data_IF_931051285012
#
_entry.id   IF_931051285012
#
_cell.length_a   1.000
_cell.length_b   1.000
_cell.length_c   1.000
_cell.angle_alpha   90.00
_cell.angle_beta   90.00
_cell.angle_gamma   90.00
#
_symmetry.space_group_name_H-M   'P 1'
#
loop_
_entity.id
_entity.type
_entity.pdbx_description
1 polymer ?
#
# COMPACT_ATOMS: atom_id res chain seq x y z
N UNK A 1 14.93 -43.72 -20.80
CA UNK A 1 15.26 -43.26 -19.53
C UNK A 1 15.00 -41.39 -20.29
N UNK A 2 14.23 -40.73 -20.22
CA UNK A 2 14.08 -39.24 -20.35
C UNK A 2 14.81 -38.22 -18.53
N UNK A 3 15.94 -38.58 -19.12
CA UNK A 3 16.82 -37.57 -17.66
C UNK A 3 16.83 -35.76 -18.19
N UNK A 4 17.24 -35.49 -16.99
CA UNK A 4 16.95 -33.85 -16.92
C UNK A 4 17.53 -33.58 -18.38
N UNK A 5 19.16 -34.01 -18.64
CA UNK A 5 19.18 -33.41 -19.60
C UNK A 5 18.54 -33.62 -21.06
N UNK A 6 18.01 -34.12 -21.37
CA UNK A 6 17.06 -33.89 -22.55
C UNK A 6 15.66 -33.18 -22.33
N UNK A 7 15.51 -32.36 -21.25
CA UNK A 7 14.31 -31.50 -21.08
C UNK A 7 15.25 -30.06 -20.99
N UNK A 8 13.75 -28.96 -21.92
CA UNK A 8 14.07 -27.91 -21.99
C UNK A 8 13.11 -27.09 -21.19
N UNK A 9 13.51 -25.68 -20.50
CA UNK A 9 12.67 -25.54 -19.30
C UNK A 9 11.69 -24.22 -20.33
N UNK A 10 10.63 -23.85 -19.83
CA UNK A 10 10.13 -22.52 -20.88
C UNK A 10 10.39 -21.17 -20.61
N UNK A 11 11.67 -21.15 -19.34
CA UNK A 11 12.02 -19.46 -19.42
C UNK A 11 13.85 -19.86 -19.89
N UNK A 12 14.14 -20.73 -20.85
CA UNK A 12 15.45 -21.01 -21.30
C UNK A 12 15.68 -20.28 -22.36
N UNK A 13 16.46 -19.33 -23.26
CA UNK A 13 16.45 -18.97 -24.44
C UNK A 13 17.86 -19.92 -24.84
N UNK A 14 17.62 -20.67 -26.12
CA UNK A 14 18.84 -21.57 -26.88
C UNK A 14 19.37 -20.33 -27.33
N UNK A 15 20.59 -20.54 -27.18
CA UNK A 15 21.60 -19.49 -28.00
C UNK A 15 22.11 -19.96 -29.11
N UNK A 16 22.36 -21.57 -29.42
CA UNK A 16 22.70 -22.19 -30.30
C UNK A 16 22.05 -21.76 -31.82
N UNK A 17 22.68 -21.64 -32.78
CA UNK A 17 22.31 -21.29 -34.16
C UNK A 17 21.58 -22.28 -34.74
N UNK A 18 20.81 -22.74 -34.83
CA UNK A 18 19.90 -24.03 -35.39
C UNK A 18 18.45 -24.20 -35.04
N UNK A 19 17.66 -25.07 -35.32
CA UNK A 19 16.16 -25.34 -35.17
C UNK A 19 15.94 -26.48 -34.56
N UNK A 20 15.59 -26.59 -33.65
CA UNK A 20 15.50 -27.74 -32.51
C UNK A 20 14.14 -28.07 -32.51
N UNK A 21 13.92 -29.34 -32.59
CA UNK A 21 12.44 -30.13 -32.99
C UNK A 21 12.19 -30.66 -31.13
N UNK A 22 11.14 -30.25 -30.86
CA UNK A 22 10.84 -30.64 -29.58
C UNK A 22 8.81 -31.04 -28.98
N UNK A 23 9.19 -32.33 -28.01
CA UNK A 23 7.66 -32.38 -27.78
C UNK A 23 7.27 -31.12 -26.68
N UNK A 24 6.54 -31.06 -26.61
CA UNK A 24 5.71 -29.65 -25.56
C UNK A 24 5.00 -31.10 -24.48
N UNK A 25 5.85 -30.96 -23.18
CA UNK A 25 5.11 -32.10 -22.19
C UNK A 25 4.18 -31.63 -21.32
N UNK A 26 5.15 -30.05 -20.73
CA UNK A 26 4.34 -29.51 -20.02
C UNK A 26 3.87 -27.86 -20.00
N UNK A 27 2.34 -27.44 -20.23
CA UNK A 27 1.98 -26.12 -20.42
C UNK A 27 1.34 -25.06 -19.54
N UNK A 28 1.31 -24.28 -19.33
CA UNK A 28 0.79 -23.27 -18.61
C UNK A 28 1.88 -23.04 -17.19
N UNK A 29 0.89 -23.40 -16.24
CA UNK A 29 0.66 -23.56 -14.71
C UNK A 29 1.79 -24.76 -14.24
N UNK A 30 1.82 -25.47 -15.04
CA UNK A 30 2.42 -27.10 -14.55
C UNK A 30 4.03 -27.20 -15.35
N UNK A 31 4.47 -25.77 -15.52
CA UNK A 31 5.41 -25.64 -15.93
C UNK A 31 6.22 -25.66 -14.65
N UNK A 32 7.68 -25.70 -14.48
CA UNK A 32 8.68 -25.94 -13.42
C UNK A 32 8.57 -24.19 -12.72
N UNK A 33 9.42 -23.68 -14.11
CA UNK A 33 9.31 -22.05 -13.20
C UNK A 33 8.22 -21.72 -13.18
N UNK A 34 6.75 -21.83 -13.49
CA UNK A 34 5.37 -21.76 -12.70
C UNK A 34 5.44 -22.00 -11.74
N UNK A 35 5.78 -23.60 -11.09
CA UNK A 35 5.60 -24.24 -10.12
C UNK A 35 6.33 -23.45 -8.96
N UNK A 36 7.40 -23.12 -9.39
CA UNK A 36 8.27 -22.45 -8.49
C UNK A 36 8.03 -20.99 -8.05
N UNK A 37 7.46 -20.63 -9.02
CA UNK A 37 6.59 -18.71 -9.12
C UNK A 37 5.50 -19.53 -7.82
N UNK A 38 5.67 -19.25 -6.81
CA UNK A 38 4.69 -19.35 -5.49
C UNK A 38 3.49 -18.01 -5.83
N UNK A 39 2.19 -18.37 -6.12
CA UNK A 39 1.36 -17.15 -6.32
C UNK A 39 1.33 -16.01 -5.61
N UNK A 40 2.92 -15.69 -5.66
CA UNK A 40 2.69 -13.97 -5.20
C UNK A 40 1.97 -13.18 -6.04
N UNK A 41 0.70 -13.22 -5.42
CA UNK A 41 -0.22 -11.93 -5.27
C UNK A 41 1.05 -10.95 -4.79
N UNK A 42 1.68 -9.68 -5.99
CA UNK A 42 2.24 -8.75 -4.82
C UNK A 42 1.91 -8.14 -4.31
N UNK A 43 1.66 -8.35 -2.89
CA UNK A 43 1.17 -8.10 -1.97
C UNK A 43 1.81 -7.25 -1.74
N UNK A 44 2.15 -5.87 -1.69
CA UNK A 44 3.21 -4.78 -1.81
C UNK A 44 3.13 -4.53 0.00
N UNK A 45 3.33 -5.75 0.94
CA UNK A 45 4.21 -5.13 2.10
C UNK A 45 2.55 -5.34 2.95
N UNK A 46 1.11 -5.31 2.30
CA UNK A 46 0.24 -5.43 3.14
C UNK A 46 -0.04 -7.04 3.06
N UNK A 47 0.93 -7.82 3.54
CA UNK A 47 0.25 -8.91 3.80
C UNK A 47 -0.42 -8.31 5.28
N UNK A 48 -2.27 -9.63 5.41
CA UNK A 48 -2.97 -8.77 6.40
C UNK A 48 -2.67 -9.33 7.51
N UNK A 49 -1.90 -10.84 7.48
CA UNK A 49 -0.86 -11.48 8.90
C UNK A 49 -0.08 -10.11 9.56
N UNK A 50 0.46 -8.96 8.86
CA UNK A 50 0.80 -8.26 9.38
C UNK A 50 0.52 -7.30 9.92
N UNK A 51 -0.26 -6.63 8.81
CA UNK A 51 -1.16 -5.53 9.09
C UNK A 51 -1.78 -5.67 10.46
N UNK A 52 -2.25 -6.80 10.58
CA UNK A 52 -3.17 -7.12 11.77
C UNK A 52 -2.49 -6.72 13.40
N UNK A 53 -1.06 -6.92 13.67
CA UNK A 53 -0.24 -7.21 14.49
C UNK A 53 0.37 -5.71 15.18
N UNK A 54 0.55 -4.60 13.84
CA UNK A 54 1.12 -3.72 14.67
C UNK A 54 0.17 -2.69 14.02
N UNK A 55 -0.78 -1.80 14.65
CA UNK A 55 -1.07 -0.76 13.98
C UNK A 55 -0.29 0.32 13.58
N UNK A 56 -0.15 0.41 12.37
CA UNK A 56 0.82 1.34 11.78
C UNK A 56 0.72 2.98 12.37
N UNK A 57 2.04 3.72 12.56
CA UNK A 57 1.97 5.03 13.29
C UNK A 57 1.31 5.61 12.78
N UNK A 58 0.83 5.97 11.58
CA UNK A 58 0.10 6.79 10.59
C UNK A 58 -1.81 5.63 11.30
N UNK A 59 -1.80 4.97 11.76
CA UNK A 59 -3.05 4.89 12.11
C UNK A 59 -3.46 4.96 13.89
N UNK A 60 -2.44 5.10 14.47
CA UNK A 60 -2.28 5.36 15.86
C UNK A 60 -2.76 6.84 16.02
N UNK A 61 -1.65 7.49 14.73
CA UNK A 61 -1.74 8.94 14.80
C UNK A 61 -3.12 9.46 14.16
N UNK A 62 -3.55 8.96 13.71
CA UNK A 62 -5.08 9.27 12.80
C UNK A 62 -6.03 9.06 14.28
N UNK A 63 -5.70 8.06 15.01
CA UNK A 63 -7.12 7.95 16.48
C UNK A 63 -6.37 9.04 17.03
N UNK A 64 -4.94 9.12 17.57
CA UNK A 64 -5.09 10.14 18.90
C UNK A 64 -5.43 11.47 18.06
N UNK A 65 -5.16 12.09 16.75
CA UNK A 65 -5.69 12.98 16.81
C UNK A 65 -7.66 13.19 16.73
N UNK A 66 -7.90 11.85 16.40
CA UNK A 66 -9.70 12.17 16.48
C UNK A 66 -10.02 11.70 17.84
N UNK A 67 -9.55 11.78 18.95
CA UNK A 67 -9.41 11.65 20.40
C UNK A 67 -9.33 12.80 20.53
N UNK A 68 -8.24 13.44 20.47
CA UNK A 68 -8.07 15.05 20.82
C UNK A 68 -8.94 16.43 19.97
N UNK A 69 -9.86 16.16 19.22
CA UNK A 69 -10.58 16.86 18.58
C UNK A 69 -11.83 16.48 19.22
N UNK A 70 -11.95 15.12 19.46
CA UNK A 70 -13.28 14.70 20.22
C UNK A 70 -13.26 15.78 21.38
N UNK A 71 -12.17 15.95 21.87
CA UNK A 71 -12.14 16.95 23.48
C UNK A 71 -12.56 17.81 23.18
N UNK A 72 -11.47 18.90 22.17
CA UNK A 72 -11.71 19.93 21.88
C UNK A 72 -13.01 20.49 21.55
N UNK A 73 -13.71 19.74 20.59
CA UNK A 73 -15.17 20.32 20.29
C UNK A 73 -16.37 19.78 21.44
N UNK A 74 -16.18 19.05 22.44
CA UNK A 74 -16.68 18.65 23.74
C UNK A 74 -16.50 20.52 24.41
N UNK A 75 -15.16 20.58 24.76
CA UNK A 75 -14.93 22.29 25.37
C UNK A 75 -15.63 22.98 24.68
N UNK A 76 -15.56 23.20 23.32
CA UNK A 76 -16.07 24.06 22.80
C UNK A 76 -17.33 24.78 23.05
N UNK A 77 -18.41 23.20 22.71
CA UNK A 77 -19.48 22.97 22.93
C UNK A 77 -19.92 23.98 24.52
N UNK A 78 -19.10 23.10 25.60
CA UNK A 78 -19.76 23.47 26.50
C UNK A 78 -19.54 25.22 27.00
N UNK A 79 -18.56 25.59 26.67
CA UNK A 79 -18.20 27.03 26.68
C UNK A 79 -19.47 27.72 26.12
N UNK A 80 -19.82 27.62 24.68
CA UNK A 80 -21.00 28.02 24.16
C UNK A 80 -22.58 27.52 24.74
N UNK A 81 -22.46 27.02 25.37
CA UNK A 81 -23.52 26.67 26.47
C UNK A 81 -23.69 27.19 27.88
N UNK A 82 -22.79 28.02 27.94
CA UNK A 82 -22.65 28.66 29.37
C UNK A 82 -23.14 30.04 28.74
N UNK A 83 -22.49 30.52 27.67
CA UNK A 83 -22.24 31.92 27.31
C UNK A 83 -23.88 32.16 26.95
N UNK A 84 -24.72 31.63 26.21
CA UNK A 84 -26.12 30.87 25.61
C UNK A 84 -27.40 31.10 26.96
N UNK A 85 -26.99 30.90 27.92
CA UNK A 85 -28.14 30.27 29.28
C UNK A 85 -28.65 29.61 29.52
N UNK A 86 -27.94 28.45 28.94
CA UNK A 86 -28.23 26.70 29.39
C UNK A 86 -29.05 26.06 29.20
N UNK A 87 -29.63 26.43 27.74
CA UNK A 87 -30.62 25.72 26.81
C UNK A 87 -29.66 24.17 26.44
N UNK A 88 -29.94 22.96 27.59
CA UNK A 88 -29.20 22.11 27.09
C UNK A 88 -29.36 21.36 25.55
N UNK A 89 -30.52 21.75 25.09
CA UNK A 89 -30.80 20.99 23.31
C UNK A 89 -30.41 21.44 22.33
N UNK A 90 -29.72 22.75 22.68
CA UNK A 90 -29.15 23.56 21.80
C UNK A 90 -27.56 23.53 22.16
N UNK A 91 -27.24 23.52 22.55
CA UNK A 91 -25.95 22.75 22.87
C UNK A 91 -25.55 21.11 22.40
N UNK A 92 -26.54 20.33 23.13
CA UNK A 92 -26.20 19.36 22.28
C UNK A 92 -26.28 19.15 20.64
N UNK A 93 -27.43 19.98 20.18
CA UNK A 93 -27.44 19.92 18.21
C UNK A 93 -26.04 20.82 17.70
N UNK A 94 -25.63 21.57 18.46
CA UNK A 94 -24.52 22.49 17.96
C UNK A 94 -23.24 21.55 18.05
N UNK A 95 -23.13 20.76 19.26
CA UNK A 95 -22.20 19.86 19.81
C UNK A 95 -22.13 18.93 18.52
N UNK A 96 -23.07 18.31 17.97
CA UNK A 96 -23.23 16.63 17.29
C UNK A 96 -22.64 17.48 16.06
N UNK A 97 -23.08 18.32 15.15
CA UNK A 97 -23.22 19.05 14.07
C UNK A 97 -21.68 19.66 13.61
N UNK A 98 -21.17 20.34 15.09
CA UNK A 98 -19.71 20.87 14.51
C UNK A 98 -18.63 19.53 15.00
N UNK A 99 -18.83 18.23 15.79
CA UNK A 99 -18.66 17.32 16.24
C UNK A 99 -18.09 16.72 14.35
N UNK A 100 -19.19 16.12 13.70
CA UNK A 100 -19.74 15.26 12.52
C UNK A 100 -19.02 16.13 11.53
N UNK A 101 -19.46 17.17 11.54
CA UNK A 101 -18.37 18.22 10.30
C UNK A 101 -16.61 18.14 10.64
N UNK A 102 -16.07 18.67 11.29
CA UNK A 102 -14.89 18.31 11.83
C UNK A 102 -13.77 16.82 11.82
N UNK A 103 -14.63 15.80 12.46
CA UNK A 103 -14.65 14.51 12.58
C UNK A 103 -14.81 14.17 10.99
N UNK A 104 -14.94 13.92 10.32
CA UNK A 104 -15.33 14.08 8.90
C UNK A 104 -14.25 14.07 7.85
N UNK A 105 -13.93 15.63 8.54
CA UNK A 105 -12.98 16.41 7.17
C UNK A 105 -11.78 15.49 7.41
N UNK A 106 -11.23 15.64 8.62
CA UNK A 106 -9.86 15.14 9.14
C UNK A 106 -9.28 14.37 8.29
N UNK A 107 -9.64 13.00 8.95
CA UNK A 107 -9.12 11.91 8.46
C UNK A 107 -9.28 11.42 7.06
N UNK A 108 -10.28 12.42 6.35
CA UNK A 108 -10.55 12.65 4.89
C UNK A 108 -9.35 13.01 4.06
N UNK A 109 -9.09 14.57 4.56
CA UNK A 109 -8.27 15.57 4.10
C UNK A 109 -6.60 14.41 4.37
N UNK A 110 -6.29 13.67 5.12
CA UNK A 110 -5.02 13.12 5.47
C UNK A 110 -4.86 12.49 4.57
N UNK A 111 -6.10 11.17 4.59
CA UNK A 111 -5.69 10.24 3.67
C UNK A 111 -5.69 10.38 2.27
N UNK A 112 -6.17 11.64 1.23
CA UNK A 112 -6.27 12.15 0.44
C UNK A 112 -4.96 13.19 0.37
N UNK A 113 -4.31 13.31 1.23
CA UNK A 113 -2.81 13.98 1.15
C UNK A 113 -2.02 12.42 0.83
N UNK A 114 -2.21 11.70 1.36
CA UNK A 114 -0.90 10.60 1.57
C UNK A 114 -0.85 9.75 -0.02
N UNK A 115 -2.59 9.60 -0.12
CA UNK A 115 -2.48 9.10 -1.73
C UNK A 115 -1.72 9.64 -2.76
N UNK A 116 -2.15 11.45 -3.02
CA UNK A 116 -1.81 12.29 -3.39
C UNK A 116 -0.13 12.26 -3.50
N UNK A 117 0.37 12.38 -2.13
CA UNK A 117 1.85 11.99 -2.17
C UNK A 117 2.38 10.81 -2.86
N UNK A 118 1.86 9.91 -2.76
CA UNK A 118 1.99 8.15 -3.41
C UNK A 118 2.25 8.37 -4.86
N UNK A 119 1.48 8.89 -5.29
CA UNK A 119 1.21 9.33 -7.14
C UNK A 119 2.35 10.59 -7.21
N UNK A 120 2.18 11.37 -6.55
CA UNK A 120 3.34 12.32 -7.20
C UNK A 120 4.46 11.86 -6.71
N UNK A 121 5.12 10.90 -5.81
CA UNK A 121 6.06 10.71 -5.87
C UNK A 121 6.67 9.30 -6.97
N UNK A 122 5.67 8.63 -7.31
CA UNK A 122 5.19 7.54 -8.25
C UNK A 122 5.89 8.35 -9.94
N UNK A 123 5.24 9.89 -9.80
CA UNK A 123 5.61 10.27 -10.94
C UNK A 123 6.40 10.83 -11.34
N UNK A 124 7.18 11.54 -10.33
CA UNK A 124 8.49 11.92 -9.86
C UNK A 124 9.40 10.88 -10.64
N UNK A 125 9.41 9.54 -9.56
CA UNK A 125 10.53 8.25 -10.34
C UNK A 125 10.12 8.02 -12.07
N UNK A 126 9.45 8.19 -12.50
CA UNK A 126 8.81 7.96 -13.49
C UNK A 126 9.66 8.84 -14.55
N UNK A 127 9.36 10.43 -13.95
CA UNK A 127 9.87 11.32 -15.08
C UNK A 127 11.28 11.83 -14.96
N UNK A 128 11.99 11.30 -13.99
CA UNK A 128 13.56 11.28 -13.93
C UNK A 128 14.48 10.80 -14.62
N UNK A 129 15.28 11.19 -15.35
CA UNK A 129 16.73 11.23 -16.25
C UNK A 129 17.18 10.06 -15.84
N UNK A 130 17.64 10.45 -14.84
CA UNK A 130 18.99 9.49 -14.34
C UNK A 130 18.62 8.00 -13.95
N UNK A 131 17.41 7.54 -13.72
CA UNK A 131 17.05 6.56 -13.85
C UNK A 131 15.85 6.10 -14.77
N UNK A 132 16.59 5.92 -16.46
CA UNK A 132 15.82 6.20 -17.46
C UNK A 132 15.49 4.41 -17.62
N UNK A 133 13.65 4.18 -17.42
CA UNK A 133 13.70 2.97 -18.08
C UNK A 133 12.83 2.11 -16.75
N UNK A 134 13.00 3.55 -15.70
CA UNK A 134 11.91 2.64 -14.50
C UNK A 134 10.59 2.39 -14.26
N UNK A 135 9.74 1.40 -13.88
CA UNK A 135 8.41 1.48 -13.97
C UNK A 135 8.13 1.25 -13.04
N UNK A 136 6.97 2.06 -12.18
CA UNK A 136 6.79 1.61 -10.70
C UNK A 136 5.19 1.37 -11.26
N UNK A 137 4.82 -0.17 -11.27
CA UNK A 137 3.18 -0.45 -11.63
C UNK A 137 2.66 -1.00 -10.34
N UNK A 138 3.02 -1.15 -9.43
CA UNK A 138 2.33 -0.72 -7.70
C UNK A 138 2.75 0.95 -6.99
N UNK A 139 1.55 1.54 -6.52
CA UNK A 139 1.72 2.53 -5.88
C UNK A 139 2.46 2.14 -4.31
N UNK A 140 2.39 0.79 -3.74
CA UNK A 140 2.30 0.52 -2.58
C UNK A 140 3.86 0.08 -2.33
N UNK A 141 4.44 -0.22 -3.63
CA UNK A 141 6.10 -0.55 -3.52
C UNK A 141 6.82 0.89 -3.26
N UNK A 142 6.42 1.92 -3.59
CA UNK A 142 7.29 3.39 -2.93
C UNK A 142 7.14 3.33 -1.39
N UNK A 143 6.42 2.86 -0.60
CA UNK A 143 6.43 3.36 0.73
C UNK A 143 7.14 1.95 1.47
N UNK A 144 7.04 1.09 0.74
CA UNK A 144 8.19 0.40 0.80
C UNK A 144 9.97 0.34 1.21
N UNK A 145 9.84 1.45 -0.57
CA UNK A 145 11.15 1.19 -0.97
C UNK A 145 11.85 2.00 0.33
N UNK A 146 11.49 2.85 1.19
CA UNK A 146 11.77 3.74 2.30
C UNK A 146 12.60 2.90 3.80
N UNK A 147 12.00 1.60 3.76
CA UNK A 147 11.79 0.69 4.75
C UNK A 147 12.62 -0.39 4.46
N UNK A 148 13.77 -0.74 3.35
CA UNK A 148 14.26 -1.97 3.27
C UNK A 148 15.41 -2.14 4.12
N UNK A 149 15.52 -2.59 5.11
CA UNK A 149 16.69 -2.65 5.79
C UNK A 149 17.64 -3.70 5.44
N UNK A 150 17.05 -4.79 4.35
CA UNK A 150 18.30 -5.76 3.67
C UNK A 150 17.71 -5.77 2.32
N UNK A 151 18.85 -5.75 1.59
CA UNK A 151 19.29 -6.01 0.33
C UNK A 151 19.92 -7.58 -0.51
N UNK A 152 19.04 -8.07 -0.69
CA UNK A 152 19.20 -9.14 -1.47
C UNK A 152 19.81 -9.28 -3.09
N UNK A 153 21.16 -9.18 -3.51
CA UNK A 153 21.51 -8.95 -4.63
C UNK A 153 22.06 -11.04 -5.35
N UNK A 154 20.87 -10.92 -6.18
CA UNK A 154 21.37 -12.14 -6.88
C UNK A 154 23.14 -12.05 -7.56
N UNK A 155 23.61 -12.59 -7.78
CA UNK A 155 25.06 -12.58 -8.25
C UNK A 155 25.39 -12.77 -9.74
N UNK A 156 24.62 -13.62 -10.40
CA UNK A 156 24.09 -14.13 -11.79
C UNK A 156 25.35 -13.77 -12.50
#
# INVERSE_FOLDING_TARGET
DIGIQNVVWSRMRLTSPGFVLAVVVYVGNETRPMLNQQLTEKFGVSCPIQESRYPTTLDLCVQSYTLSYLVVTLCASIAISVVNGGDFKDFVTFAVRLFLILNSIFPFALSLAISLARAFFAYKILSDSEIMGAWCNNQTTIDGLSKIDFMLIDKQ
#
